data_IF_155951452071
#
_entry.id   IF_155951452071
#
_cell.length_a   1.000
_cell.length_b   1.000
_cell.length_c   1.000
_cell.angle_alpha   90.00
_cell.angle_beta   90.00
_cell.angle_gamma   90.00
#
_symmetry.space_group_name_H-M   'P 1'
#
loop_
_entity.id
_entity.type
_entity.pdbx_description
1 polymer ?
#
# COMPACT_ATOMS: atom_id res chain seq x y z
N UNK A 1 10.98 8.43 -2.52
CA UNK A 1 10.04 7.04 -2.37
C UNK A 1 9.20 7.36 -3.24
N UNK A 2 8.19 5.99 -4.26
CA UNK A 2 7.51 6.09 -4.71
C UNK A 2 5.97 5.90 -4.73
N UNK A 3 5.08 6.90 -4.58
CA UNK A 3 3.63 6.84 -3.72
C UNK A 3 2.82 6.53 -5.35
N UNK A 4 2.78 5.27 -5.09
CA UNK A 4 1.61 4.58 -6.46
C UNK A 4 2.22 3.82 -7.05
N UNK A 5 1.21 3.36 -8.56
CA UNK A 5 1.75 2.94 -9.39
C UNK A 5 1.47 1.54 -9.79
N UNK A 6 1.93 0.97 -11.05
CA UNK A 6 1.37 -0.19 -11.92
C UNK A 6 2.40 -1.51 -11.41
N UNK A 7 1.22 -2.28 -10.41
CA UNK A 7 2.58 -3.94 -9.98
C UNK A 7 1.49 -4.82 -10.42
N UNK A 8 2.57 -5.74 -10.77
CA UNK A 8 2.41 -7.39 -11.68
C UNK A 8 2.59 -8.38 -10.10
N UNK A 9 2.01 -8.71 -9.44
CA UNK A 9 3.44 -9.31 -8.43
C UNK A 9 3.20 -10.81 -8.52
N UNK A 10 4.60 -11.24 -8.63
CA UNK A 10 5.08 -12.42 -8.96
C UNK A 10 5.79 -13.56 -7.40
N UNK A 11 5.55 -12.52 -6.70
CA UNK A 11 5.81 -13.09 -5.08
C UNK A 11 5.14 -12.30 -4.31
N UNK A 12 5.60 -12.40 -3.19
CA UNK A 12 4.99 -11.55 -1.91
C UNK A 12 6.02 -10.37 -1.93
N UNK A 13 5.65 -9.10 -1.79
CA UNK A 13 6.13 -8.25 -1.69
C UNK A 13 4.89 -6.79 -1.11
N UNK A 14 5.86 -6.04 -0.20
CA UNK A 14 5.90 -4.68 1.12
C UNK A 14 5.31 -3.72 -0.26
N UNK A 15 3.98 -2.91 0.45
CA UNK A 15 3.82 -1.70 0.15
C UNK A 15 3.58 -0.84 2.17
N UNK A 16 3.83 0.59 1.35
CA UNK A 16 4.31 1.26 2.52
C UNK A 16 4.02 2.70 2.46
N UNK A 17 3.43 3.61 3.02
CA UNK A 17 3.19 5.05 2.98
C UNK A 17 4.52 5.38 2.32
N UNK A 18 5.20 6.87 1.90
CA UNK A 18 6.42 7.18 1.72
C UNK A 18 6.64 7.79 3.28
N UNK A 19 7.91 7.25 3.37
CA UNK A 19 8.21 7.85 4.62
C UNK A 19 8.43 6.50 5.97
N UNK A 20 7.22 5.24 5.48
CA UNK A 20 7.05 4.50 6.59
C UNK A 20 8.80 3.98 7.06
N UNK A 21 9.03 3.49 8.48
CA UNK A 21 8.56 3.78 9.62
C UNK A 21 8.03 5.10 10.22
N UNK A 22 9.05 6.01 9.59
CA UNK A 22 8.34 7.61 10.07
C UNK A 22 7.34 7.97 9.54
N UNK A 23 6.73 9.15 9.74
CA UNK A 23 5.38 9.79 9.41
C UNK A 23 5.33 9.72 7.65
N UNK A 24 4.23 9.52 7.71
CA UNK A 24 4.08 10.12 5.91
C UNK A 24 3.87 11.35 5.77
N UNK A 25 4.45 11.33 4.75
CA UNK A 25 4.03 13.24 4.07
C UNK A 25 2.46 14.04 4.20
N UNK A 26 2.17 15.32 5.01
CA UNK A 26 0.97 15.64 4.59
C UNK A 26 0.69 15.70 2.74
N UNK A 27 -0.85 15.91 2.83
CA UNK A 27 -1.21 16.04 1.61
C UNK A 27 -0.72 15.32 0.27
N UNK A 28 -0.91 13.94 0.90
CA UNK A 28 -0.35 12.86 -0.06
C UNK A 28 -1.58 11.76 -0.49
N UNK A 29 -1.28 11.85 -2.16
CA UNK A 29 -2.09 10.53 -2.89
C UNK A 29 -1.33 9.72 -3.46
N UNK A 30 -1.65 8.42 -2.49
CA UNK A 30 -1.21 7.53 -3.32
C UNK A 30 -2.00 6.33 -4.16
N UNK A 31 -2.11 5.51 -5.31
CA UNK A 31 -2.90 4.68 -5.95
C UNK A 31 -2.00 3.63 -6.33
N UNK A 32 -2.41 2.54 -5.97
CA UNK A 32 -1.52 1.13 -6.42
C UNK A 32 -2.42 0.41 -7.18
N UNK A 33 -2.33 0.31 -8.19
CA UNK A 33 -2.90 -1.32 -8.83
C UNK A 33 -2.38 -2.38 -8.93
N UNK A 34 -2.60 -3.32 -8.25
CA UNK A 34 -1.72 -4.25 -8.13
C UNK A 34 -2.67 -5.80 -8.75
N UNK A 35 -2.09 -6.65 -10.01
CA UNK A 35 -2.24 -7.51 -10.69
C UNK A 35 -1.78 -8.77 -10.07
N UNK A 36 -2.57 -9.60 -10.62
CA UNK A 36 -2.05 -11.24 -10.68
C UNK A 36 -1.53 -11.60 -11.88
N UNK A 37 -0.23 -12.69 -11.73
CA UNK A 37 0.53 -13.29 -12.95
C UNK A 37 -0.96 -13.75 -13.47
N UNK A 38 -1.86 -14.25 -12.92
CA UNK A 38 -2.52 -15.10 -13.94
C UNK A 38 -4.05 -15.18 -13.49
N UNK A 39 -4.98 -15.63 -14.82
CA UNK A 39 -6.72 -15.10 -14.19
C UNK A 39 -7.23 -15.74 -13.26
N UNK A 40 -7.11 -17.02 -12.40
CA UNK A 40 -7.27 -17.53 -11.82
C UNK A 40 -6.69 -17.70 -10.67
N UNK A 41 -5.25 -16.45 -10.23
CA UNK A 41 -5.17 -16.26 -8.90
C UNK A 41 -6.01 -15.04 -8.26
N UNK A 42 -5.77 -15.18 -7.02
CA UNK A 42 -6.01 -14.47 -5.97
C UNK A 42 -5.04 -13.15 -5.16
N UNK A 43 -5.55 -11.62 -5.10
CA UNK A 43 -4.37 -11.15 -4.40
C UNK A 43 -5.01 -11.33 -2.53
N UNK A 44 -3.89 -11.41 -1.95
CA UNK A 44 -4.06 -11.20 -0.33
C UNK A 44 -3.38 -10.13 -0.52
N UNK A 45 -3.94 -9.57 1.14
CA UNK A 45 -3.24 -7.87 1.65
C UNK A 45 -3.26 -8.16 2.96
N UNK A 46 -2.21 -8.38 3.92
CA UNK A 46 -2.08 -8.33 5.41
C UNK A 46 -1.62 -7.37 5.86
N UNK A 47 -2.27 -6.50 6.67
CA UNK A 47 -1.01 -5.19 7.50
C UNK A 47 -0.34 -5.30 8.47
N UNK A 48 0.41 -4.78 8.51
CA UNK A 48 1.60 -4.78 9.55
C UNK A 48 0.49 -4.26 10.88
N UNK A 49 0.71 -4.83 12.41
CA UNK A 49 0.20 -4.65 12.95
C UNK A 49 0.56 -3.11 13.47
N UNK A 50 1.88 -2.77 13.25
CA UNK A 50 2.03 -1.00 13.09
C UNK A 50 1.63 -0.54 12.76
N UNK A 51 0.58 -0.04 12.69
CA UNK A 51 -0.27 0.93 11.75
C UNK A 51 -0.90 1.78 12.63
N UNK A 52 -0.73 3.46 11.65
CA UNK A 52 -1.04 4.52 12.26
C UNK A 52 -1.37 5.23 11.48
N UNK A 53 -2.34 5.98 11.71
CA UNK A 53 -2.98 7.15 10.59
C UNK A 53 -3.81 8.11 11.71
N UNK A 54 -3.74 9.36 10.70
CA UNK A 54 -4.33 10.39 11.49
C UNK A 54 -6.20 10.47 12.66
N UNK A 55 -6.45 10.37 13.65
CA UNK A 55 -7.75 9.90 14.34
C UNK A 55 -8.77 11.03 14.23
N UNK A 56 -8.57 11.53 12.56
CA UNK A 56 -9.72 12.27 12.88
C UNK A 56 -11.23 11.08 12.08
N UNK A 57 -11.98 10.87 12.18
CA UNK A 57 -13.16 9.76 12.12
C UNK A 57 -13.20 10.32 10.27
N UNK A 58 -12.56 8.95 9.47
CA UNK A 58 -12.48 9.26 8.17
C UNK A 58 -13.56 10.18 7.29
N UNK A 59 -13.49 11.38 7.27
CA UNK A 59 -14.68 12.13 6.99
C UNK A 59 -13.87 13.74 6.78
#
# INVERSE_FOLDING_TARGET
>A
DKCGGNIRISSASYLTSPGYPLSYSPSQRCTWVISAPGPHQRILINFNPHFDLEDRECK
#
